data_IF_789674539020
#
_entry.id   IF_789674539020
#
_cell.length_a   1.000
_cell.length_b   1.000
_cell.length_c   1.000
_cell.angle_alpha   90.00
_cell.angle_beta   90.00
_cell.angle_gamma   90.00
#
_symmetry.space_group_name_H-M   'P 1'
#
loop_
_entity.id
_entity.type
_entity.pdbx_description
1 polymer ?
#
# COMPACT_ATOMS: atom_id res chain seq x y z
N UNK A 1 1.37 18.37 -9.80
CA UNK A 1 2.70 18.03 -9.84
C UNK A 1 2.68 16.33 -8.77
N UNK A 2 1.70 15.65 -8.74
CA UNK A 2 1.34 14.70 -8.01
C UNK A 2 2.13 13.95 -8.52
N UNK A 3 2.72 12.15 -8.37
CA UNK A 3 2.75 10.96 -8.55
C UNK A 3 1.81 10.74 -9.93
N UNK A 4 2.08 9.95 -10.83
CA UNK A 4 1.05 9.83 -11.90
C UNK A 4 0.43 8.44 -11.41
N UNK A 5 -0.94 8.32 -11.59
CA UNK A 5 -1.30 7.57 -10.82
C UNK A 5 -2.23 6.12 -12.36
N UNK A 6 -1.56 5.31 -11.95
CA UNK A 6 -1.03 4.56 -12.96
C UNK A 6 -1.85 3.11 -12.66
N UNK A 7 -3.01 2.46 -14.06
CA UNK A 7 -4.00 1.40 -13.63
C UNK A 7 -2.83 -0.10 -13.76
N UNK A 8 -1.90 -0.39 -14.44
CA UNK A 8 -0.62 -1.51 -14.06
C UNK A 8 0.10 -0.70 -13.37
N UNK A 9 0.22 -1.50 -12.05
CA UNK A 9 0.75 -1.41 -11.22
C UNK A 9 1.62 -2.84 -10.72
N UNK A 10 2.03 -3.84 -11.59
CA UNK A 10 2.46 -5.25 -11.38
C UNK A 10 3.95 -4.97 -11.23
N UNK A 11 5.12 -5.30 -10.66
CA UNK A 11 6.49 -5.10 -11.18
C UNK A 11 7.10 -5.34 -12.32
N UNK A 12 6.60 -6.21 -13.52
CA UNK A 12 6.24 -5.78 -14.88
C UNK A 12 6.08 -4.17 -15.00
N UNK A 13 5.76 -3.84 -14.87
CA UNK A 13 5.44 -2.39 -15.24
C UNK A 13 6.61 -1.34 -14.59
N UNK A 14 7.02 -1.77 -13.60
CA UNK A 14 7.78 -0.65 -13.04
C UNK A 14 9.10 -0.98 -13.75
N UNK A 15 9.56 -2.26 -13.70
CA UNK A 15 10.55 -2.79 -14.41
C UNK A 15 11.04 -2.15 -15.91
N UNK A 16 10.09 -1.45 -16.70
CA UNK A 16 10.09 -0.84 -17.78
C UNK A 16 10.18 0.59 -17.59
N UNK A 17 9.90 1.24 -16.08
CA UNK A 17 10.35 2.88 -16.27
C UNK A 17 11.02 3.08 -15.47
N UNK A 18 11.97 4.18 -15.58
CA UNK A 18 12.73 4.92 -14.76
C UNK A 18 12.47 6.01 -13.92
N UNK A 19 11.90 5.70 -12.95
CA UNK A 19 10.98 7.56 -12.63
C UNK A 19 12.37 7.94 -12.40
N UNK A 20 12.36 9.61 -12.77
CA UNK A 20 12.89 10.56 -12.45
C UNK A 20 12.42 11.88 -11.68
N UNK A 21 12.89 12.46 -10.50
CA UNK A 21 12.66 13.53 -10.20
C UNK A 21 13.27 14.60 -10.11
N UNK A 22 12.60 15.34 -10.49
CA UNK A 22 13.33 16.60 -10.63
C UNK A 22 12.99 17.93 -10.02
N UNK A 23 14.00 17.74 -8.66
CA UNK A 23 14.22 18.22 -8.04
C UNK A 23 14.31 19.71 -7.47
N UNK A 24 14.74 20.12 -8.72
CA UNK A 24 15.63 21.92 -8.77
C UNK A 24 13.77 22.53 -9.61
N UNK A 25 14.09 23.53 -9.07
CA UNK A 25 12.64 25.02 -9.21
C UNK A 25 13.88 25.71 -9.63
N UNK A 26 13.37 26.60 -10.87
CA UNK A 26 13.72 27.63 -11.67
C UNK A 26 13.14 28.84 -11.78
N UNK A 27 12.08 28.91 -10.67
CA UNK A 27 10.97 29.81 -10.74
C UNK A 27 11.94 31.22 -10.43
N UNK A 28 11.67 32.55 -11.33
CA UNK A 28 12.35 33.55 -11.36
C UNK A 28 13.68 33.72 -11.47
N UNK A 29 14.63 32.55 -12.37
CA UNK A 29 15.34 32.60 -12.56
C UNK A 29 15.82 31.77 -14.23
N UNK A 30 14.55 31.44 -14.52
CA UNK A 30 14.20 30.97 -15.94
C UNK A 30 15.51 31.70 -17.18
N UNK A 31 16.04 30.15 -17.76
CA UNK A 31 17.01 31.07 -19.01
C UNK A 31 15.70 30.30 -20.08
N UNK A 32 15.04 31.70 -20.30
CA UNK A 32 13.73 31.37 -21.70
C UNK A 32 14.62 30.46 -22.99
N UNK A 33 15.57 31.10 -23.35
CA UNK A 33 16.45 30.87 -24.09
C UNK A 33 16.84 29.93 -24.44
N UNK A 34 16.81 28.89 -23.82
CA UNK A 34 17.58 27.01 -23.54
C UNK A 34 16.74 26.75 -24.49
N UNK A 35 15.29 26.88 -24.17
CA UNK A 35 14.15 25.84 -24.96
C UNK A 35 13.74 26.24 -26.56
N UNK A 36 14.21 27.62 -27.01
CA UNK A 36 13.96 28.14 -28.55
C UNK A 36 14.76 28.26 -29.03
N UNK A 37 16.20 28.41 -28.62
CA UNK A 37 17.68 28.74 -29.31
C UNK A 37 18.99 27.85 -29.21
N UNK A 38 18.97 27.23 -28.12
CA UNK A 38 19.99 26.91 -27.43
C UNK A 38 19.86 25.18 -27.64
N UNK A 39 18.69 24.35 -27.39
CA UNK A 39 18.22 22.96 -28.00
C UNK A 39 18.60 22.79 -29.31
N UNK A 40 18.01 23.34 -30.14
CA UNK A 40 18.36 23.41 -31.74
C UNK A 40 19.41 24.08 -32.53
N UNK A 41 20.36 24.59 -31.97
CA UNK A 41 21.55 25.07 -32.24
C UNK A 41 22.55 23.80 -32.72
N UNK A 42 22.82 23.57 -34.31
CA UNK A 42 23.64 22.74 -34.10
C UNK A 42 25.17 21.83 -33.55
N UNK A 43 25.97 23.12 -33.19
CA UNK A 43 26.70 22.45 -32.22
C UNK A 43 26.80 22.26 -30.83
N UNK A 44 25.26 22.53 -30.63
CA UNK A 44 24.69 21.48 -29.28
C UNK A 44 24.24 20.20 -29.60
N UNK A 45 23.90 19.93 -30.66
CA UNK A 45 23.07 18.39 -31.38
C UNK A 45 24.16 17.80 -31.53
N UNK A 46 25.01 18.34 -32.25
CA UNK A 46 26.79 17.48 -32.36
C UNK A 46 27.46 17.00 -31.21
N UNK A 47 27.25 18.27 -30.47
CA UNK A 47 28.39 17.61 -29.11
C UNK A 47 27.34 16.49 -28.29
N UNK A 48 26.12 16.55 -28.55
CA UNK A 48 25.23 15.44 -27.73
C UNK A 48 25.33 14.02 -28.17
N UNK A 49 25.35 14.12 -29.85
CA UNK A 49 25.61 13.09 -30.29
C UNK A 49 26.98 12.68 -30.42
N UNK A 50 28.21 13.38 -30.27
CA UNK A 50 29.73 13.07 -29.51
C UNK A 50 29.83 12.64 -28.67
N UNK A 51 28.83 12.88 -27.31
CA UNK A 51 29.09 12.23 -26.53
C UNK A 51 28.30 11.34 -26.40
N UNK A 52 27.39 10.84 -27.11
CA UNK A 52 26.62 9.71 -27.05
C UNK A 52 27.86 8.29 -27.51
N UNK A 53 28.65 8.68 -28.86
CA UNK A 53 28.89 7.83 -30.15
C UNK A 53 30.79 7.87 -29.20
N UNK A 54 31.12 8.50 -29.09
CA UNK A 54 32.76 8.41 -28.32
C UNK A 54 32.66 8.86 -26.96
N UNK A 55 31.79 9.21 -26.09
CA UNK A 55 32.49 9.73 -24.74
C UNK A 55 32.11 8.76 -23.73
N UNK A 56 30.40 8.33 -23.87
CA UNK A 56 29.97 7.19 -23.28
C UNK A 56 29.95 5.79 -23.50
N UNK A 57 30.64 4.86 -22.66
CA UNK A 57 30.98 3.73 -22.56
C UNK A 57 29.70 2.74 -23.20
N UNK A 58 30.19 1.58 -23.99
CA UNK A 58 28.68 1.22 -24.27
C UNK A 58 28.08 0.41 -23.30
N UNK A 59 26.65 0.70 -23.14
CA UNK A 59 25.83 0.50 -22.34
C UNK A 59 24.74 -0.86 -23.12
N UNK A 60 24.17 -2.15 -22.64
CA UNK A 60 23.08 -2.68 -23.01
C UNK A 60 21.96 -2.61 -21.88
N UNK A 61 22.56 -1.89 -20.74
CA UNK A 61 20.49 -1.55 -19.48
C UNK A 61 21.56 -0.11 -19.06
N UNK A 62 20.73 0.73 -18.85
CA UNK A 62 20.82 1.94 -18.30
C UNK A 62 20.98 1.81 -17.21
N UNK A 63 22.08 2.13 -16.53
CA UNK A 63 22.16 1.67 -14.31
C UNK A 63 21.01 2.83 -14.09
N UNK A 64 20.78 2.35 -12.99
CA UNK A 64 19.45 2.66 -12.48
C UNK A 64 20.13 3.43 -10.64
N UNK A 65 20.19 4.74 -10.98
CA UNK A 65 20.48 5.54 -9.78
C UNK A 65 19.48 5.21 -8.60
N UNK A 66 20.45 5.03 -7.50
CA UNK A 66 19.57 5.23 -6.08
C UNK A 66 18.57 5.48 -5.90
N UNK A 67 18.50 7.59 -6.49
CA UNK A 67 17.72 8.18 -6.22
C UNK A 67 16.21 7.52 -7.18
N UNK A 68 16.37 7.30 -8.42
CA UNK A 68 15.70 6.38 -9.34
C UNK A 68 14.76 5.23 -8.59
N UNK A 69 15.49 4.57 -7.89
CA UNK A 69 14.81 3.29 -6.82
C UNK A 69 13.80 3.50 -5.67
N UNK A 70 14.75 4.80 -5.54
CA UNK A 70 13.79 5.39 -4.07
C UNK A 70 12.14 6.27 -4.45
N UNK A 71 12.67 6.80 -5.92
CA UNK A 71 11.21 7.64 -6.52
C UNK A 71 10.48 5.97 -7.14
N UNK A 72 10.57 4.97 -7.46
CA UNK A 72 10.07 3.77 -7.89
C UNK A 72 9.20 3.26 -6.70
N UNK A 73 10.21 2.95 -5.28
CA UNK A 73 9.11 2.64 -4.22
C UNK A 73 8.52 3.06 -3.98
N UNK A 74 8.54 4.69 -4.17
CA UNK A 74 7.51 5.75 -3.22
C UNK A 74 6.41 5.64 -4.65
N UNK A 75 6.76 5.78 -5.59
CA UNK A 75 5.58 5.27 -6.96
C UNK A 75 4.48 4.08 -6.48
N UNK A 76 5.28 3.00 -6.35
CA UNK A 76 4.40 2.21 -6.15
C UNK A 76 3.76 1.52 -4.76
N UNK A 77 4.31 2.36 -3.61
CA UNK A 77 3.57 2.54 -2.07
C UNK A 77 2.34 3.41 -2.82
N UNK A 78 2.47 4.68 -3.24
CA UNK A 78 1.36 5.59 -3.66
C UNK A 78 0.53 5.20 -4.39
N UNK A 79 0.99 3.78 -5.28
CA UNK A 79 -0.05 3.50 -6.27
C UNK A 79 -0.71 2.05 -5.77
N UNK A 80 -0.16 1.65 -4.19
CA UNK A 80 -0.85 0.40 -3.63
C UNK A 80 -1.85 0.41 -3.09
N UNK A 81 -3.27 0.11 -3.64
CA UNK A 81 -4.70 0.38 -3.14
C UNK A 81 -5.00 -0.49 -1.72
N UNK A 82 -3.83 -1.28 -1.46
CA UNK A 82 -4.14 -2.64 -0.28
C UNK A 82 -3.85 -1.35 0.85
N UNK A 83 -2.17 -0.74 0.55
CA UNK A 83 -1.61 0.74 1.71
C UNK A 83 -2.60 1.47 1.84
N UNK A 84 -3.63 2.26 0.60
CA UNK A 84 -4.14 3.50 1.03
C UNK A 84 -5.17 2.65 1.84
N UNK A 85 -5.94 1.86 1.37
CA UNK A 85 -6.99 0.84 2.39
C UNK A 85 -6.31 0.77 3.75
N UNK A 86 -5.44 0.14 3.89
CA UNK A 86 -5.10 -0.10 4.85
C UNK A 86 -4.58 1.40 5.86
N UNK A 87 -4.19 2.03 5.72
CA UNK A 87 -4.21 3.40 6.13
C UNK A 87 -5.53 4.09 6.58
N UNK A 88 -5.87 4.04 6.01
CA UNK A 88 -7.64 4.49 5.86
C UNK A 88 -8.61 3.47 6.65
N UNK A 89 -8.65 2.62 6.89
CA UNK A 89 -9.78 1.65 6.78
C UNK A 89 -8.93 0.80 8.75
N UNK A 90 -7.84 0.68 8.74
CA UNK A 90 -7.47 -0.37 10.28
C UNK A 90 -7.74 0.83 11.10
N UNK A 91 -6.81 2.23 11.27
CA UNK A 91 -7.03 3.01 12.29
C UNK A 91 -8.66 3.25 12.94
N UNK A 92 -9.51 2.93 12.00
CA UNK A 92 -11.17 3.14 12.29
C UNK A 92 -11.28 1.89 13.22
N UNK A 93 -10.63 0.77 12.86
CA UNK A 93 -10.87 -0.50 13.88
C UNK A 93 -10.53 -0.62 14.97
N UNK A 94 -11.51 -0.39 15.73
CA UNK A 94 -11.42 -0.36 17.36
C UNK A 94 -11.88 -1.08 18.46
N UNK A 95 -12.96 -1.67 17.50
CA UNK A 95 -13.81 -2.87 18.95
C UNK A 95 -12.56 -4.27 19.37
N UNK A 96 -12.53 -5.03 17.98
CA UNK A 96 -11.75 -6.28 18.06
C UNK A 96 -10.15 -5.68 18.19
N UNK A 97 -9.85 -7.09 18.65
CA UNK A 97 -8.11 -7.17 18.55
C UNK A 97 -7.83 -8.06 17.25
N UNK A 98 -9.11 -8.87 16.68
CA UNK A 98 -8.45 -9.69 15.65
C UNK A 98 -9.45 -9.67 14.63
N UNK A 99 -8.91 -9.44 13.15
CA UNK A 99 -9.45 -9.03 12.34
C UNK A 99 -9.16 -9.93 10.96
N UNK A 100 -10.07 -11.06 11.07
CA UNK A 100 -10.18 -12.23 9.80
C UNK A 100 -10.01 -11.84 8.81
N UNK A 101 -8.80 -12.11 7.88
CA UNK A 101 -8.70 -12.01 6.39
C UNK A 101 -10.16 -12.19 5.49
N UNK A 102 -11.10 -12.70 5.82
CA UNK A 102 -12.46 -13.01 4.74
C UNK A 102 -12.84 -11.55 5.15
N UNK A 103 -13.23 -10.66 6.24
CA UNK A 103 -14.06 -9.54 7.06
C UNK A 103 -12.90 -8.22 5.73
N UNK A 104 -11.84 -8.33 6.14
CA UNK A 104 -11.07 -7.23 5.95
C UNK A 104 -11.34 -7.43 4.26
N UNK A 105 -11.07 -8.66 3.46
CA UNK A 105 -11.81 -8.50 2.04
C UNK A 105 -12.71 -7.94 1.59
N UNK A 106 -13.80 -8.67 2.43
CA UNK A 106 -15.11 -7.63 1.95
C UNK A 106 -15.07 -6.14 2.33
N UNK A 107 -14.76 -5.89 3.55
CA UNK A 107 -14.25 -4.25 3.87
C UNK A 107 -13.72 -3.32 2.49
N UNK A 108 -12.23 -4.35 2.00
CA UNK A 108 -11.32 -3.52 0.62
C UNK A 108 -12.76 -3.26 -0.38
N UNK A 109 -13.20 -4.53 -0.75
CA UNK A 109 -14.02 -4.63 -1.74
C UNK A 109 -14.69 -3.49 -2.07
N UNK A 110 -15.55 -2.88 -0.93
CA UNK A 110 -16.30 -2.06 -0.14
C UNK A 110 -16.15 -0.76 -0.65
N UNK A 111 -14.72 -0.67 0.49
CA UNK A 111 -13.68 0.58 0.34
C UNK A 111 -13.69 1.25 -0.83
N UNK A 112 -13.07 0.07 -1.83
CA UNK A 112 -12.88 0.00 -3.12
C UNK A 112 -13.60 0.57 -4.44
N UNK A 113 -15.09 0.59 -4.18
CA UNK A 113 -16.53 0.88 -4.86
C UNK A 113 -16.71 1.95 -4.52
N UNK A 114 -16.34 3.08 -3.25
CA UNK A 114 -16.43 4.41 -2.58
C UNK A 114 -15.70 5.09 -3.24
N UNK A 115 -14.43 4.85 -3.06
CA UNK A 115 -13.15 5.54 -3.16
C UNK A 115 -12.87 5.48 -4.59
N UNK A 116 -12.50 4.24 -5.29
CA UNK A 116 -12.26 3.91 -6.63
C UNK A 116 -12.70 3.30 -7.61
N UNK A 117 -14.34 3.70 -7.87
CA UNK A 117 -14.98 2.31 -8.36
C UNK A 117 -14.79 2.11 -9.73
N UNK A 118 -13.86 2.33 -10.41
CA UNK A 118 -13.35 2.17 -11.81
C UNK A 118 -12.23 1.26 -11.74
N UNK A 119 -11.58 0.93 -10.24
CA UNK A 119 -10.45 0.53 -10.42
C UNK A 119 -11.29 -1.58 -9.74
N UNK A 120 -10.45 -2.28 -10.54
CA UNK A 120 -10.98 -3.77 -10.37
C UNK A 120 -10.05 -4.19 -8.87
N UNK A 121 -10.84 -4.68 -7.51
CA UNK A 121 -10.21 -5.38 -6.89
C UNK A 121 -9.34 -6.44 -7.11
N UNK A 122 -8.42 -6.33 -6.25
CA UNK A 122 -7.09 -7.55 -6.46
C UNK A 122 -8.19 -9.12 -6.21
N UNK A 123 -7.27 -9.88 -6.48
CA UNK A 123 -7.79 -11.38 -5.67
C UNK A 123 -7.51 -11.56 -4.52
N UNK A 124 -8.39 -12.37 -3.85
CA UNK A 124 -8.59 -12.21 -2.27
C UNK A 124 -6.82 -12.93 -2.16
N UNK A 125 -6.38 -13.54 -2.34
CA UNK A 125 -5.18 -14.37 -2.25
C UNK A 125 -3.77 -12.93 -2.22
N UNK A 126 -4.04 -12.32 -3.35
CA UNK A 126 -3.08 -11.09 -3.86
C UNK A 126 -3.45 -10.25 -2.46
N UNK A 127 -4.72 -10.11 -2.17
CA UNK A 127 -4.68 -8.63 -1.28
C UNK A 127 -4.38 -9.59 0.14
N UNK A 128 -4.42 -10.82 0.53
CA UNK A 128 -4.08 -11.10 1.94
C UNK A 128 -2.24 -11.15 1.56
N UNK A 129 -1.89 -11.20 0.39
CA UNK A 129 -0.23 -11.50 0.39
C UNK A 129 0.51 -9.72 0.81
N UNK A 130 -0.27 -9.11 0.11
CA UNK A 130 -0.11 -7.41 -0.19
C UNK A 130 -0.39 -7.02 1.12
N UNK A 131 -1.37 -7.74 1.97
CA UNK A 131 -1.96 -7.04 3.69
C UNK A 131 -0.93 -7.42 4.12
N UNK A 132 -0.68 -8.57 4.57
CA UNK A 132 0.04 -8.94 5.01
C UNK A 132 2.13 -8.19 4.90
N UNK A 133 2.24 -7.96 3.99
CA UNK A 133 3.44 -6.96 3.97
C UNK A 133 3.07 -5.22 4.03
N UNK A 134 2.27 -4.62 3.95
CA UNK A 134 2.26 -3.61 4.05
C UNK A 134 1.73 -3.33 5.83
N UNK A 135 1.02 -4.62 6.41
CA UNK A 135 1.00 -4.40 7.85
C UNK A 135 2.25 -4.27 9.19
N UNK A 136 3.25 -4.56 8.11
CA UNK A 136 4.56 -4.67 8.60
C UNK A 136 5.64 -3.56 8.42
N UNK A 137 5.04 -2.63 7.91
CA UNK A 137 5.45 -1.17 7.69
C UNK A 137 5.06 -0.34 8.60
N UNK A 138 5.76 0.75 8.91
CA UNK A 138 5.10 2.36 9.71
C UNK A 138 4.68 2.98 9.35
N UNK A 139 2.98 3.49 9.48
CA UNK A 139 2.54 3.07 11.51
C UNK A 139 1.89 1.87 11.37
N UNK A 140 1.30 1.31 10.55
CA UNK A 140 0.65 0.51 10.32
C UNK A 140 1.27 -0.92 11.74
N UNK A 141 2.43 -0.83 11.33
CA UNK A 141 3.09 -1.67 12.41
C UNK A 141 2.99 -1.39 13.80
N UNK A 142 2.73 -0.36 13.87
CA UNK A 142 2.87 -0.13 15.76
C UNK A 142 1.66 -0.38 16.23
N UNK A 143 0.46 -0.58 15.57
CA UNK A 143 -0.74 -1.56 15.85
C UNK A 143 -0.91 -2.64 15.93
N UNK A 144 -0.64 -2.93 14.62
CA UNK A 144 -0.61 -4.50 13.87
C UNK A 144 0.29 -5.29 13.83
N UNK A 145 -0.26 -6.55 13.48
CA UNK A 145 0.55 -7.33 13.31
C UNK A 145 -0.23 -8.71 12.73
N UNK A 146 0.75 -9.45 11.84
CA UNK A 146 0.29 -10.68 10.96
C UNK A 146 1.28 -11.58 11.95
N UNK A 147 0.60 -12.95 12.34
CA UNK A 147 0.68 -13.66 12.76
C UNK A 147 1.86 -14.56 12.26
N UNK A 148 1.71 -14.59 11.31
CA UNK A 148 2.63 -15.56 10.18
C UNK A 148 2.18 -16.54 9.47
N UNK A 149 2.95 -17.51 9.07
CA UNK A 149 2.47 -19.08 8.54
C UNK A 149 2.91 -19.95 9.63
N UNK A 150 2.51 -20.82 9.65
CA UNK A 150 2.70 -22.31 10.27
C UNK A 150 3.59 -23.35 9.69
N UNK A 151 4.33 -24.51 10.30
CA UNK A 151 4.46 -25.33 9.68
C UNK A 151 4.10 -26.08 7.85
N UNK A 152 2.66 -26.24 7.78
CA UNK A 152 2.50 -26.89 6.54
C UNK A 152 2.65 -25.32 5.56
N UNK A 153 2.78 -24.33 5.99
CA UNK A 153 2.68 -23.44 4.73
C UNK A 153 1.06 -22.29 5.39
N UNK A 154 0.21 -22.82 6.22
CA UNK A 154 -0.89 -22.56 6.31
C UNK A 154 -0.30 -21.09 6.88
N UNK A 155 -2.00 -19.89 7.10
CA UNK A 155 -1.83 -18.78 7.72
C UNK A 155 -2.36 -19.58 9.35
N UNK A 156 -1.54 -18.62 10.53
CA UNK A 156 -1.44 -19.29 11.72
C UNK A 156 -2.67 -18.69 12.14
N UNK A 157 -3.98 -20.16 12.83
CA UNK A 157 -4.66 -20.05 13.26
C UNK A 157 -5.18 -18.87 14.79
N UNK A 158 -5.56 -17.73 15.21
CA UNK A 158 -5.48 -17.23 16.40
C UNK A 158 -6.96 -17.71 16.88
N UNK A 159 -6.52 -17.04 18.41
CA UNK A 159 -7.91 -17.23 19.20
C UNK A 159 -8.70 -16.00 18.53
N UNK A 160 -9.87 -16.11 18.05
CA UNK A 160 -10.97 -14.99 18.21
C UNK A 160 -11.12 -14.69 19.30
N UNK A 161 -11.35 -13.35 19.47
CA UNK A 161 -11.83 -12.56 21.03
C UNK A 161 -13.34 -12.60 21.28
N UNK A 162 -13.93 -12.38 22.50
CA UNK A 162 -15.30 -12.68 23.53
C UNK A 162 -16.14 -11.46 22.00
N UNK A 163 -16.95 -11.59 21.77
CA UNK A 163 -17.95 -10.27 21.26
C UNK A 163 -17.94 -8.92 22.04
N UNK A 164 -17.19 -7.74 21.69
CA UNK A 164 -17.32 -6.34 22.04
C UNK A 164 -18.27 -5.52 21.50
N UNK A 165 -19.13 -6.09 20.65
CA UNK A 165 -20.65 -5.30 20.05
C UNK A 165 -19.49 -5.18 18.62
N UNK A 166 -21.05 -3.90 17.80
CA UNK A 166 -20.90 -3.07 16.55
C UNK A 166 -19.60 -2.91 16.74
N UNK A 167 -18.67 -2.90 15.61
CA UNK A 167 -18.33 -2.11 15.25
C UNK A 167 -18.29 -1.06 13.72
N UNK A 168 -18.37 0.23 14.06
CA UNK A 168 -18.78 1.22 13.24
C UNK A 168 -18.39 1.23 11.92
N UNK A 169 -17.15 0.84 12.10
CA UNK A 169 -16.41 0.85 10.43
C UNK A 169 -17.45 -0.13 9.48
N UNK A 170 -17.58 -1.55 9.72
CA UNK A 170 -17.85 -2.40 9.30
C UNK A 170 -19.47 -2.08 9.58
N UNK A 171 -19.94 -1.51 9.82
CA UNK A 171 -21.20 -1.24 9.75
C UNK A 171 -21.71 -0.19 8.89
N UNK A 172 -20.94 0.59 8.43
CA UNK A 172 -21.14 1.54 8.07
C UNK A 172 -21.41 1.24 6.12
N UNK A 173 -20.53 -0.25 5.99
CA UNK A 173 -20.11 -0.91 5.20
C UNK A 173 -21.94 -1.98 4.72
N UNK A 174 -22.00 -1.98 5.65
CA UNK A 174 -23.24 -3.11 6.09
C UNK A 174 -22.43 -4.32 5.93
N UNK A 175 -21.03 -4.36 6.65
CA UNK A 175 -20.68 -6.01 7.19
C UNK A 175 -21.10 -5.88 8.38
N UNK A 176 -22.01 -7.48 8.54
CA UNK A 176 -22.29 -7.93 9.75
C UNK A 176 -21.46 -8.99 10.24
N UNK A 177 -20.76 -8.02 11.45
CA UNK A 177 -19.25 -8.95 12.30
C UNK A 177 -19.41 -8.47 13.73
N UNK A 178 -19.56 -9.30 14.47
CA UNK A 178 -19.03 -10.67 14.18
C UNK A 178 -20.08 -11.63 13.72
N UNK A 179 -19.69 -12.41 12.74
CA UNK A 179 -20.89 -13.70 12.55
C UNK A 179 -21.07 -14.85 13.09
N UNK A 180 -22.35 -15.65 13.28
CA UNK A 180 -22.53 -16.24 14.09
C UNK A 180 -21.44 -17.71 13.87
N UNK A 181 -20.65 -17.83 12.80
CA UNK A 181 -19.89 -18.82 11.98
C UNK A 181 -18.27 -18.81 12.52
N UNK A 182 -17.94 -17.58 13.60
CA UNK A 182 -16.58 -17.29 13.42
C UNK A 182 -16.15 -18.23 14.70
N UNK A 183 -15.15 -19.39 13.59
CA UNK A 183 -14.97 -20.13 14.66
C UNK A 183 -13.97 -19.66 15.91
N UNK A 184 -13.94 -20.89 17.17
CA UNK A 184 -12.96 -20.01 17.68
C UNK A 184 -11.81 -19.83 17.82
N UNK A 185 -10.92 -19.91 16.36
CA UNK A 185 -9.74 -19.47 15.49
C UNK A 185 -9.77 -19.08 14.42
N UNK A 186 -9.37 -17.86 14.09
CA UNK A 186 -9.52 -17.41 12.81
C UNK A 186 -8.08 -16.83 11.81
N UNK A 187 -7.95 -16.88 10.87
CA UNK A 187 -6.52 -15.97 10.46
C UNK A 187 -6.99 -14.80 10.03
N UNK A 188 -5.98 -14.12 10.10
CA UNK A 188 -6.15 -12.45 10.04
C UNK A 188 -4.87 -11.34 10.81
N UNK A 189 -5.19 -10.05 10.97
CA UNK A 189 -3.85 -9.39 11.56
C UNK A 189 -4.73 -9.37 13.26
N UNK A 190 -3.98 -9.02 14.06
CA UNK A 190 -3.91 -9.10 15.74
C UNK A 190 -3.31 -7.61 16.04
N UNK A 191 -3.75 -6.72 16.46
CA UNK A 191 -3.64 -6.08 17.30
C UNK A 191 -2.89 -5.97 18.36
N UNK A 192 -1.34 -5.51 18.75
CA UNK A 192 -0.67 -5.57 18.81
C UNK A 192 -0.80 -5.66 20.71
N UNK A 193 -1.72 -3.99 21.22
CA UNK A 193 -2.08 -3.88 22.09
C UNK A 193 -3.95 -3.81 22.59
N UNK A 194 -4.19 -5.17 23.07
CA UNK A 194 -5.37 -5.14 22.99
C UNK A 194 -6.42 -4.39 23.23
N UNK A 195 -7.35 -4.20 22.99
CA UNK A 195 -8.65 -3.27 23.31
C UNK A 195 -8.92 -3.43 25.32
N UNK A 196 -8.79 -2.19 25.39
CA UNK A 196 -9.67 -2.60 27.18
C UNK A 196 -10.79 -3.61 27.73
N UNK A 197 -10.67 -4.30 27.59
CA UNK A 197 -11.71 -4.98 27.60
C UNK A 197 -12.85 -4.75 28.99
N UNK A 198 -14.02 -4.49 29.12
CA UNK A 198 -14.94 -3.10 29.72
C UNK A 198 -15.18 -4.20 31.09
N UNK A 199 -14.77 -4.51 32.03
CA UNK A 199 -14.89 -5.18 33.16
C UNK A 199 -16.54 -6.08 33.29
N UNK A 200 -16.72 -7.07 33.31
CA UNK A 200 -17.65 -7.70 33.01
C UNK A 200 -18.53 -8.00 34.57
N UNK A 201 -19.36 -7.19 34.83
CA UNK A 201 -20.10 -6.98 36.24
C UNK A 201 -20.55 -8.06 36.05
N UNK A 202 -20.05 -8.48 37.87
CA UNK A 202 -20.19 -9.86 37.81
C UNK A 202 -22.15 -9.94 37.95
N UNK A 203 -22.66 -11.12 38.08
CA UNK A 203 -23.83 -12.01 38.29
C UNK A 203 -24.08 -11.46 39.62
N UNK A 204 -25.60 -10.87 39.99
CA UNK A 204 -26.34 -10.85 41.29
C UNK A 204 -26.06 -12.14 42.14
N UNK A 205 -25.30 -12.38 42.80
CA UNK A 205 -25.34 -13.42 44.23
C UNK A 205 -26.63 -13.30 44.74
N UNK A 206 -27.29 -14.50 44.20
CA UNK A 206 -28.61 -15.22 44.61
C UNK A 206 -28.47 -15.33 46.29
#
# INVERSE_FOLDING_TARGET
NDLPRVRDRTDSFLRRCLIIEFDKCFTGRERKYIKEDYLTRPEVLEYVLYRVLTVMPSYYELPVPAACKTAADDFSLANNPVMEFAQECLPQLVKYDVFPFEILYILYKNYLKDNNPSSTPLGKNTFITELTRVVQKPPLADEWVYPGRGANNDHIKVPFGYDCGREELLSDYGIAFPGPYIGKRVTGIVRRNPVAVPAQSEPPTA
#
